data_IF_527436470573
#
_entry.id   IF_527436470573
#
_cell.length_a   1.000
_cell.length_b   1.000
_cell.length_c   1.000
_cell.angle_alpha   90.00
_cell.angle_beta   90.00
_cell.angle_gamma   90.00
#
_symmetry.space_group_name_H-M   'P 1'
#
loop_
_entity.id
_entity.type
_entity.pdbx_description
1 polymer ?
#
# COMPACT_ATOMS: atom_id res chain seq x y z
N UNK A 1 2.16 2.26 15.20
CA UNK A 1 1.24 2.21 13.90
C UNK A 1 1.52 3.80 13.38
N UNK A 2 0.27 4.73 13.70
CA UNK A 2 0.07 5.88 13.02
C UNK A 2 1.37 6.21 12.13
N UNK A 3 2.68 7.02 13.33
CA UNK A 3 4.15 7.33 12.74
C UNK A 3 4.54 6.35 11.34
N UNK A 4 4.40 5.39 11.58
CA UNK A 4 5.05 4.22 10.55
C UNK A 4 4.43 4.17 9.15
N UNK A 5 2.65 4.43 9.15
CA UNK A 5 1.85 4.12 8.29
C UNK A 5 2.26 5.89 7.78
N UNK A 6 2.36 6.91 7.86
CA UNK A 6 2.16 8.17 7.60
C UNK A 6 3.79 8.06 6.95
N UNK A 7 4.90 7.57 6.91
CA UNK A 7 6.33 7.69 6.74
C UNK A 7 6.22 6.86 5.34
N UNK A 8 5.39 5.66 5.68
CA UNK A 8 5.32 4.60 4.45
C UNK A 8 4.58 5.79 3.36
N UNK A 9 3.27 5.46 3.54
CA UNK A 9 2.78 7.00 2.66
C UNK A 9 2.94 7.83 1.91
N UNK A 10 4.24 8.34 2.66
CA UNK A 10 4.95 9.56 2.02
C UNK A 10 5.99 8.36 1.08
N UNK A 11 6.44 7.46 1.21
CA UNK A 11 7.59 6.25 0.30
C UNK A 11 6.73 6.25 -0.77
N UNK A 12 5.32 5.76 -0.48
CA UNK A 12 4.57 5.24 -1.92
C UNK A 12 3.79 5.93 -2.67
N UNK A 13 3.77 7.72 -2.00
CA UNK A 13 3.89 8.67 -2.96
C UNK A 13 4.98 8.44 -4.68
N UNK A 14 5.98 8.84 -4.38
CA UNK A 14 6.83 8.53 -4.71
C UNK A 14 6.81 7.36 -6.23
N UNK A 15 6.77 6.40 -5.43
CA UNK A 15 6.64 5.50 -5.77
C UNK A 15 5.40 4.88 -7.03
N UNK A 16 4.13 5.30 -6.65
CA UNK A 16 3.16 5.43 -7.35
C UNK A 16 3.25 6.71 -8.83
N UNK A 17 3.94 7.55 -8.27
CA UNK A 17 4.08 8.46 -9.29
C UNK A 17 5.07 7.75 -10.53
N UNK A 18 6.19 6.84 -9.81
CA UNK A 18 6.78 5.99 -10.95
C UNK A 18 6.21 4.88 -11.93
N UNK A 19 5.06 4.72 -11.12
CA UNK A 19 4.28 3.66 -12.14
C UNK A 19 3.65 4.75 -12.79
N UNK A 20 3.10 5.72 -12.59
CA UNK A 20 2.34 6.44 -13.95
C UNK A 20 3.18 6.84 -14.84
N UNK A 21 4.32 7.39 -14.56
CA UNK A 21 5.40 7.07 -15.24
C UNK A 21 5.68 6.28 -16.23
N UNK A 22 5.72 4.95 -15.73
CA UNK A 22 5.61 3.79 -16.56
C UNK A 22 4.83 3.65 -17.38
N UNK A 23 3.29 3.42 -16.73
CA UNK A 23 2.41 3.53 -17.72
C UNK A 23 1.69 4.51 -18.94
N UNK A 24 2.85 5.61 -18.60
CA UNK A 24 2.12 6.47 -19.70
C UNK A 24 3.26 6.32 -21.27
N UNK A 25 4.55 5.38 -20.56
CA UNK A 25 5.24 5.01 -21.96
C UNK A 25 4.89 3.80 -22.18
N UNK A 26 4.61 2.48 -21.51
CA UNK A 26 4.84 1.40 -21.63
C UNK A 26 3.58 1.03 -21.82
N UNK A 27 1.98 1.24 -20.94
CA UNK A 27 1.03 0.94 -21.22
C UNK A 27 0.30 1.07 -22.90
N UNK A 28 -0.69 0.04 -23.05
CA UNK A 28 -1.32 0.23 -24.17
C UNK A 28 -2.40 0.56 -23.82
N UNK A 29 -3.14 0.77 -23.07
CA UNK A 29 -4.41 1.34 -22.13
C UNK A 29 -4.62 2.56 -21.59
N UNK A 30 -4.56 3.53 -22.36
CA UNK A 30 -5.00 5.19 -21.81
C UNK A 30 -5.50 5.29 -20.53
N UNK A 31 -6.45 4.61 -19.79
CA UNK A 31 -7.33 4.22 -18.76
C UNK A 31 -6.53 3.59 -17.83
N UNK A 32 -5.47 3.29 -17.81
CA UNK A 32 -4.81 2.88 -16.96
C UNK A 32 -3.82 4.19 -15.63
N UNK A 33 -3.55 5.18 -16.94
CA UNK A 33 -2.96 6.60 -16.08
C UNK A 33 -4.06 7.02 -15.39
N UNK A 34 -5.30 7.11 -15.56
CA UNK A 34 -6.72 7.52 -14.84
C UNK A 34 -6.89 6.98 -13.59
N UNK A 35 -6.51 5.56 -13.41
CA UNK A 35 -6.74 4.58 -12.44
C UNK A 35 -5.57 4.81 -11.27
N UNK A 36 -4.08 4.75 -12.41
CA UNK A 36 -3.01 4.89 -11.02
C UNK A 36 -2.71 6.60 -10.83
N UNK A 37 -3.66 7.57 -11.44
CA UNK A 37 -3.95 8.90 -11.05
C UNK A 37 -4.62 8.85 -9.72
N UNK A 38 -6.38 8.65 -9.81
CA UNK A 38 -6.93 8.60 -8.92
C UNK A 38 -6.86 8.14 -7.53
N UNK A 39 -5.77 6.97 -7.44
CA UNK A 39 -4.63 6.47 -6.81
C UNK A 39 -3.80 7.26 -5.87
N UNK A 40 -3.05 8.26 -6.52
CA UNK A 40 -2.31 9.15 -6.17
C UNK A 40 -2.98 10.17 -5.29
N UNK A 41 -4.05 10.73 -5.88
CA UNK A 41 -5.27 11.94 -5.75
C UNK A 41 -5.88 10.86 -4.26
N UNK A 42 -6.33 9.68 -4.40
CA UNK A 42 -6.53 9.16 -2.30
C UNK A 42 -5.28 9.10 -1.42
N UNK A 43 -3.86 8.79 -1.78
CA UNK A 43 -2.89 9.11 -0.73
C UNK A 43 -2.59 10.79 -0.31
N UNK A 44 -2.95 11.71 -1.12
CA UNK A 44 -2.65 13.18 -0.38
C UNK A 44 -4.09 13.15 0.57
N UNK A 45 -5.07 12.80 0.25
CA UNK A 45 -6.08 12.80 1.33
C UNK A 45 -6.11 11.98 2.30
N UNK A 46 -5.56 10.76 2.17
CA UNK A 46 -5.16 9.61 3.15
C UNK A 46 -3.90 10.25 3.91
N UNK A 47 -2.98 11.05 3.84
CA UNK A 47 -1.74 11.70 4.41
C UNK A 47 -2.21 12.91 5.44
N UNK A 48 -3.56 13.57 4.43
CA UNK A 48 -3.99 14.58 4.96
C UNK A 48 -4.86 14.10 6.35
N UNK A 49 -5.58 13.31 6.50
CA UNK A 49 -6.14 12.09 7.26
C UNK A 49 -5.30 11.84 8.08
N UNK A 50 -4.41 11.37 8.13
CA UNK A 50 -3.06 10.48 9.10
C UNK A 50 -3.04 11.74 10.09
N UNK A 51 -2.52 12.94 9.25
CA UNK A 51 -2.08 13.97 10.12
C UNK A 51 -3.22 14.49 11.12
N UNK A 52 -4.34 14.35 10.71
CA UNK A 52 -5.54 15.17 11.49
C UNK A 52 -5.51 13.83 12.71
N UNK A 53 -5.74 12.37 12.69
CA UNK A 53 -5.36 11.51 13.73
C UNK A 53 -4.58 11.49 14.41
N UNK A 54 -2.68 11.76 13.93
CA UNK A 54 -1.79 12.15 14.95
C UNK A 54 -2.32 13.27 15.83
N UNK A 55 -2.86 14.62 15.24
CA UNK A 55 -2.92 15.32 15.76
C UNK A 55 -4.45 15.03 17.22
N UNK A 56 -5.00 14.27 16.84
CA UNK A 56 -6.01 13.89 17.71
C UNK A 56 -5.80 13.06 18.86
N UNK A 57 -4.79 12.47 18.44
CA UNK A 57 -4.58 11.22 19.44
C UNK A 57 -2.68 11.70 20.17
N UNK A 58 -2.60 12.89 20.19
CA UNK A 58 -1.08 13.31 20.43
C UNK A 58 -0.01 12.73 20.37
N UNK A 59 0.15 11.86 18.71
CA UNK A 59 1.29 11.51 18.02
C UNK A 59 1.90 12.32 17.79
N UNK A 60 3.41 12.69 18.14
CA UNK A 60 4.25 13.83 17.32
C UNK A 60 4.82 12.70 16.07
N UNK A 61 4.80 13.47 15.11
CA UNK A 61 5.14 12.73 13.69
C UNK A 61 6.47 13.05 12.94
N UNK A 62 7.25 14.11 13.81
CA UNK A 62 8.44 14.66 13.64
C UNK A 62 9.20 14.43 15.20
N UNK A 63 10.45 13.99 14.47
CA UNK A 63 11.58 13.66 15.27
C UNK A 63 11.57 12.23 15.94
N UNK A 64 10.93 11.29 15.30
CA UNK A 64 10.42 10.37 15.76
C UNK A 64 11.29 9.12 14.82
N UNK A 65 12.03 8.64 14.99
CA UNK A 65 12.94 7.50 13.86
C UNK A 65 11.79 6.17 13.52
N UNK A 66 11.92 5.77 12.08
CA UNK A 66 10.58 4.90 11.82
C UNK A 66 11.47 3.62 12.27
N UNK A 67 10.74 2.65 12.50
CA UNK A 67 11.41 1.58 12.90
C UNK A 67 11.79 0.93 11.60
N UNK A 68 13.09 -0.19 12.37
CA UNK A 68 13.83 -0.74 11.09
C UNK A 68 12.88 -1.57 9.84
N UNK A 69 11.91 -2.54 10.07
CA UNK A 69 10.56 -2.71 9.25
C UNK A 69 10.36 -1.59 8.26
N UNK A 70 9.77 -0.16 8.64
CA UNK A 70 9.19 0.65 7.93
C UNK A 70 10.30 0.74 7.00
N UNK A 71 12.05 0.93 7.53
CA UNK A 71 12.94 1.46 6.69
C UNK A 71 13.25 0.84 5.26
N UNK A 72 13.01 -0.76 5.61
CA UNK A 72 13.16 -1.88 4.66
C UNK A 72 12.12 -1.79 4.09
N UNK A 73 10.60 -1.36 3.95
CA UNK A 73 9.19 -1.14 3.11
C UNK A 73 9.92 -0.24 2.17
N UNK A 74 9.98 0.83 3.01
CA UNK A 74 10.83 2.33 2.17
C UNK A 74 11.59 1.84 0.88
N UNK A 75 13.02 0.96 1.60
CA UNK A 75 13.75 0.52 0.51
C UNK A 75 13.50 -0.12 -0.37
N UNK A 76 12.54 -0.93 -0.24
CA UNK A 76 12.02 -1.89 -1.56
C UNK A 76 10.86 -1.36 -2.54
N UNK A 77 10.58 -0.13 -1.93
CA UNK A 77 9.90 0.41 -2.86
C UNK A 77 11.16 0.80 -3.43
N UNK A 78 12.23 1.51 -3.00
CA UNK A 78 12.80 2.73 -3.36
C UNK A 78 13.40 1.78 -4.59
N UNK A 79 13.61 0.65 -4.44
CA UNK A 79 14.26 -0.58 -6.06
C UNK A 79 13.59 -0.70 -6.64
N UNK A 80 11.82 -0.89 -6.55
CA UNK A 80 11.10 -1.02 -7.16
C UNK A 80 10.39 0.19 -8.71
N UNK A 81 11.43 1.34 -7.79
CA UNK A 81 10.78 2.32 -8.83
C UNK A 81 12.24 2.88 -9.62
N UNK A 82 13.38 2.00 -9.91
CA UNK A 82 14.20 1.79 -10.98
C UNK A 82 13.63 1.81 -12.19
N UNK A 83 14.89 2.10 -13.31
CA UNK A 83 14.18 2.32 -14.52
C UNK A 83 13.85 0.74 -15.39
N UNK A 84 15.15 -0.01 -15.12
CA UNK A 84 14.79 -1.68 -15.12
C UNK A 84 13.97 -2.31 -14.60
N UNK A 85 13.29 -1.78 -14.12
CA UNK A 85 11.98 -2.86 -13.20
C UNK A 85 10.53 -2.61 -14.52
N UNK A 86 9.99 -3.72 -15.16
CA UNK A 86 9.19 -3.85 -15.64
C UNK A 86 7.74 -3.39 -14.92
N UNK A 87 7.32 -2.79 -16.01
CA UNK A 87 6.09 -1.97 -15.58
C UNK A 87 5.18 -3.12 -14.84
N UNK A 88 4.89 -3.85 -15.18
CA UNK A 88 4.43 -5.58 -15.03
C UNK A 88 3.91 -6.09 -13.88
N UNK A 89 5.94 -5.34 -13.50
CA UNK A 89 6.68 -5.86 -11.89
C UNK A 89 5.77 -4.65 -11.10
N UNK A 90 6.20 -3.75 -11.05
CA UNK A 90 5.52 -2.33 -10.36
C UNK A 90 4.35 -2.32 -9.97
N UNK A 91 3.45 -2.36 -11.01
CA UNK A 91 2.31 -2.71 -11.08
C UNK A 91 1.66 -3.51 -10.57
N UNK A 92 2.31 -4.76 -10.08
CA UNK A 92 1.46 -6.19 -9.57
C UNK A 92 1.87 -5.76 -8.01
N UNK A 93 3.33 -5.11 -7.69
CA UNK A 93 3.07 -4.71 -6.04
C UNK A 93 2.25 -3.84 -5.98
N UNK A 94 2.44 -2.38 -6.62
CA UNK A 94 1.32 -1.64 -6.33
C UNK A 94 -0.26 -2.53 -5.85
N UNK A 95 -0.90 -3.06 -7.15
CA UNK A 95 -1.47 -3.88 -6.52
C UNK A 95 -2.03 -4.82 -5.40
N UNK A 96 -1.09 -5.20 -4.80
CA UNK A 96 -0.84 -6.27 -3.76
C UNK A 96 -0.95 -5.61 -2.23
N UNK A 97 -0.19 -4.03 -2.52
CA UNK A 97 -0.10 -3.17 -0.96
C UNK A 97 -1.52 -2.74 -1.08
N UNK A 98 -2.18 -2.28 -2.00
CA UNK A 98 -3.76 -1.55 -1.67
C UNK A 98 -4.57 -2.91 -1.42
N UNK A 99 -4.72 -3.92 -2.40
CA UNK A 99 -5.35 -5.51 -2.16
C UNK A 99 -5.36 -5.69 -0.36
N UNK A 100 -3.89 -5.64 0.16
CA UNK A 100 -3.59 -6.05 1.76
C UNK A 100 -4.34 -5.31 2.35
N UNK A 101 -4.46 -4.02 2.18
CA UNK A 101 -4.98 -3.14 2.89
C UNK A 101 -6.52 -3.48 2.76
N UNK A 102 -7.59 -3.65 1.83
CA UNK A 102 -8.53 -3.59 1.23
C UNK A 102 -8.95 -5.06 1.98
N UNK A 103 -8.42 -6.41 1.96
CA UNK A 103 -8.86 -7.31 2.48
C UNK A 103 -8.58 -7.49 4.25
N UNK A 104 -7.53 -6.61 4.64
CA UNK A 104 -7.40 -6.21 5.97
C UNK A 104 -8.86 -5.71 6.94
N UNK A 105 -9.53 -4.74 6.52
CA UNK A 105 -10.42 -4.01 6.86
C UNK A 105 -11.85 -4.34 5.68
N UNK A 106 -12.10 -5.45 4.80
CA UNK A 106 -13.21 -5.83 4.28
C UNK A 106 -14.16 -5.87 5.61
N UNK A 107 -13.94 -6.50 6.36
CA UNK A 107 -14.81 -7.16 7.37
C UNK A 107 -15.35 -6.47 8.97
N UNK A 108 -14.86 -5.07 8.73
CA UNK A 108 -14.45 -4.33 10.15
C UNK A 108 -15.71 -3.89 9.96
N UNK A 109 -16.35 -3.18 8.57
CA UNK A 109 -17.83 -2.95 8.81
C UNK A 109 -18.89 -3.43 8.28
N UNK A 110 -18.59 -4.71 8.89
CA UNK A 110 -20.01 -6.33 8.83
C UNK A 110 -21.36 -5.71 10.54
N UNK A 111 -22.14 -5.33 10.27
CA UNK A 111 -22.99 -5.59 11.43
C UNK A 111 -22.58 -6.09 12.83
N UNK A 112 -21.63 -7.20 12.70
CA UNK A 112 -21.23 -8.10 13.84
C UNK A 112 -20.02 -7.67 14.37
N UNK A 113 -19.33 -6.73 13.51
CA UNK A 113 -18.26 -6.41 13.80
C UNK A 113 -17.83 -5.65 14.95
N UNK A 114 -16.68 -5.93 15.65
CA UNK A 114 -16.45 -5.41 17.25
C UNK A 114 -15.55 -4.14 17.16
N UNK A 115 -15.72 -3.43 15.95
CA UNK A 115 -15.18 -2.20 15.58
C UNK A 115 -14.94 -0.92 17.06
N UNK A 116 -14.21 -0.63 17.26
CA UNK A 116 -14.12 0.39 18.17
C UNK A 116 -14.40 1.46 17.45
N UNK A 117 -15.68 2.50 18.45
CA UNK A 117 -16.11 3.85 17.61
C UNK A 117 -15.16 4.53 17.03
N UNK A 118 -14.06 4.66 17.87
CA UNK A 118 -12.58 6.04 16.91
C UNK A 118 -12.23 5.25 16.05
N UNK A 119 -11.90 3.64 15.34
CA UNK A 119 -11.47 3.47 14.51
C UNK A 119 -12.12 3.23 13.22
N UNK A 120 -13.64 3.64 13.16
CA UNK A 120 -14.56 3.23 12.39
C UNK A 120 -13.74 4.09 11.50
N UNK A 121 -13.42 5.13 11.51
CA UNK A 121 -13.46 6.33 10.11
C UNK A 121 -12.07 5.07 9.26
N UNK A 122 -11.03 5.00 9.80
CA UNK A 122 -10.18 3.66 9.20
C UNK A 122 -10.63 2.90 8.54
N UNK A 123 -11.44 2.29 8.85
CA UNK A 123 -12.56 0.72 8.30
C UNK A 123 -13.22 1.55 7.26
N UNK A 124 -13.91 2.41 7.50
CA UNK A 124 -14.71 3.41 5.99
C UNK A 124 -13.64 3.74 4.88
N UNK A 125 -12.47 3.80 5.50
CA UNK A 125 -11.11 4.31 4.34
C UNK A 125 -11.29 3.26 3.09
N UNK A 126 -10.73 2.63 4.02
CA UNK A 126 -9.77 1.12 3.38
C UNK A 126 -10.79 -0.45 3.48
N UNK A 127 -12.17 -0.27 4.17
CA UNK A 127 -12.98 -1.09 3.83
C UNK A 127 -14.44 -1.13 3.06
N UNK A 128 -14.20 0.37 2.65
CA UNK A 128 -15.07 0.63 1.54
C UNK A 128 -15.78 -0.26 0.25
N UNK A 129 -17.12 -0.29 -0.38
CA UNK A 129 -17.25 -1.09 -1.82
C UNK A 129 -16.01 -0.08 -2.57
N UNK A 130 -16.06 1.41 -2.46
CA UNK A 130 -15.25 2.05 -3.26
C UNK A 130 -13.90 2.17 -3.39
N UNK A 131 -13.14 1.53 -2.21
CA UNK A 131 -11.74 0.91 -1.97
C UNK A 131 -11.68 -0.34 -2.95
N UNK A 132 -13.05 -1.42 -2.75
CA UNK A 132 -12.62 -2.93 -2.83
C UNK A 132 -12.59 -2.66 -4.53
N UNK A 133 -13.70 -1.20 -5.52
CA UNK A 133 -13.60 -1.46 -6.96
C UNK A 133 -12.56 -0.67 -7.31
N UNK A 134 -11.76 -0.26 -6.87
CA UNK A 134 -10.35 0.26 -6.98
C UNK A 134 -9.43 -0.94 -7.03
N UNK A 135 -9.11 -1.65 -5.81
CA UNK A 135 -8.51 -2.61 -5.90
C UNK A 135 -8.84 -3.35 -7.16
N UNK A 136 -10.17 -3.71 -7.42
CA UNK A 136 -10.11 -4.61 -8.94
C UNK A 136 -9.72 -3.93 -10.03
N UNK A 137 -9.81 -2.82 -10.29
CA UNK A 137 -9.64 -2.06 -11.29
C UNK A 137 -7.98 -1.83 -11.76
N UNK A 138 -7.15 -2.35 -10.06
CA UNK A 138 -5.56 -2.27 -10.41
C UNK A 138 -5.09 -3.83 -10.64
N UNK A 139 -6.28 -4.77 -10.09
CA UNK A 139 -6.13 -6.19 -10.35
C UNK A 139 -6.09 -6.16 -11.96
N UNK A 140 -6.53 -5.75 -12.65
CA UNK A 140 -7.58 -6.08 -14.17
C UNK A 140 -6.19 -5.57 -14.86
N UNK A 141 -5.47 -4.33 -13.94
CA UNK A 141 -4.51 -3.69 -15.07
C UNK A 141 -3.06 -4.82 -14.93
N UNK A 142 -2.86 -5.35 -13.29
CA UNK A 142 -1.71 -5.58 -13.32
C UNK A 142 -2.06 -7.46 -14.04
N UNK A 143 -2.90 -7.81 -14.15
CA UNK A 143 -3.43 -9.12 -14.77
C UNK A 143 -3.08 -8.83 -16.22
N UNK A 144 -3.69 -7.93 -16.80
CA UNK A 144 -3.52 -7.64 -17.81
C UNK A 144 -2.12 -7.51 -18.90
N UNK A 145 -1.28 -6.69 -17.65
CA UNK A 145 -0.08 -6.33 -18.14
C UNK A 145 0.75 -7.91 -18.06
N UNK A 146 0.70 -8.54 -16.91
CA UNK A 146 1.24 -9.90 -17.12
C UNK A 146 0.78 -10.78 -18.30
N UNK A 147 -0.52 -10.61 -18.90
CA UNK A 147 -0.70 -11.72 -19.53
C UNK A 147 0.39 -11.31 -20.96
N UNK A 148 1.56 -10.41 -20.65
CA UNK A 148 1.89 -9.97 -22.69
C UNK A 148 3.72 -9.91 -21.90
N UNK A 149 3.92 -10.29 -21.02
CA UNK A 149 5.22 -10.17 -20.95
C UNK A 149 5.88 -11.63 -20.39
N UNK A 150 7.02 -11.76 -20.89
CA UNK A 150 7.62 -13.10 -20.68
C UNK A 150 7.64 -13.92 -19.40
N UNK A 151 7.61 -15.23 -19.72
CA UNK A 151 8.03 -15.94 -18.22
C UNK A 151 8.94 -15.39 -17.48
N UNK A 152 10.14 -14.83 -17.51
CA UNK A 152 11.00 -14.43 -16.55
C UNK A 152 10.23 -13.24 -15.87
N UNK A 153 9.68 -12.40 -16.75
CA UNK A 153 9.14 -10.98 -15.88
C UNK A 153 8.06 -11.45 -15.32
N UNK A 154 7.02 -12.52 -15.57
CA UNK A 154 6.04 -13.36 -14.45
C UNK A 154 6.91 -13.78 -13.47
N UNK A 155 8.03 -14.61 -13.20
CA UNK A 155 8.84 -14.98 -12.28
C UNK A 155 8.92 -13.94 -11.18
N UNK A 156 9.55 -12.79 -11.90
CA UNK A 156 10.30 -11.68 -11.17
C UNK A 156 8.59 -10.76 -10.78
N UNK A 157 7.69 -10.69 -11.02
CA UNK A 157 6.22 -10.47 -10.67
C UNK A 157 5.91 -11.08 -9.36
N UNK A 158 5.55 -12.39 -9.41
CA UNK A 158 5.35 -13.50 -8.20
C UNK A 158 6.45 -12.94 -6.94
N UNK A 159 7.68 -13.02 -7.32
CA UNK A 159 8.81 -13.19 -6.32
C UNK A 159 8.06 -11.62 -5.71
N UNK A 160 7.96 -10.77 -6.43
CA UNK A 160 7.67 -9.55 -5.87
C UNK A 160 6.29 -9.13 -5.07
N UNK A 161 5.44 -9.65 -5.73
CA UNK A 161 4.92 -10.07 -4.82
C UNK A 161 4.35 -10.79 -3.47
N UNK A 162 4.93 -11.91 -3.62
CA UNK A 162 5.63 -12.88 -1.99
C UNK A 162 6.37 -11.56 -1.43
N UNK A 163 7.34 -10.66 -1.70
CA UNK A 163 8.42 -9.68 -0.82
C UNK A 163 7.23 -8.96 -0.54
N UNK A 164 6.04 -8.74 -1.07
CA UNK A 164 5.15 -7.35 -0.70
C UNK A 164 4.63 -7.97 0.74
N UNK A 165 3.98 -9.20 0.32
CA UNK A 165 3.07 -10.08 1.58
C UNK A 165 4.40 -10.04 2.69
N UNK A 166 5.56 -10.39 2.75
CA UNK A 166 6.55 -10.62 3.68
C UNK A 166 6.80 -9.19 4.69
N UNK A 167 6.46 -8.31 3.29
CA UNK A 167 6.97 -6.25 4.23
C UNK A 167 5.83 -6.41 5.08
N UNK A 168 4.44 -6.33 4.26
CA UNK A 168 3.41 -6.36 4.70
C UNK A 168 2.89 -7.00 6.35
N UNK A 169 3.63 -8.23 6.32
CA UNK A 169 3.38 -9.14 7.31
C UNK A 169 4.28 -8.52 8.67
N UNK A 170 5.47 -8.21 8.59
CA UNK A 170 6.17 -7.59 9.30
C UNK A 170 6.11 -6.04 9.70
N UNK A 171 5.35 -5.51 8.72
CA UNK A 171 4.52 -3.58 9.15
C UNK A 171 3.45 -3.83 9.83
N UNK A 172 2.49 -5.31 9.95
CA UNK A 172 1.79 -5.27 11.09
C UNK A 172 2.03 -5.80 11.96
N UNK A 173 3.28 -6.83 12.14
CA UNK A 173 3.54 -7.48 13.18
C UNK A 173 4.53 -6.33 14.21
N UNK A 174 4.97 -5.04 14.06
CA UNK A 174 5.61 -3.77 14.23
C UNK A 174 4.42 -2.94 15.14
N UNK A 175 3.40 -3.18 14.86
CA UNK A 175 1.96 -2.65 15.40
C UNK A 175 1.16 -3.93 16.00
N UNK A 176 1.69 -4.80 16.32
CA UNK A 176 1.57 -5.55 17.88
C UNK A 176 1.96 -5.02 18.90
N UNK A 177 1.49 -4.54 19.69
CA UNK A 177 2.26 -4.32 21.30
C UNK A 177 3.03 -5.64 21.79
N UNK A 178 4.37 -5.23 22.20
CA UNK A 178 5.10 -6.57 22.41
C UNK A 178 4.52 -6.61 24.14
N UNK A 179 4.04 -8.07 24.30
CA UNK A 179 3.66 -8.46 25.40
C UNK A 179 4.66 -8.58 26.26
N UNK A 180 4.92 -8.02 27.21
CA UNK A 180 5.91 -8.25 28.50
C UNK A 180 6.19 -8.99 28.71
N UNK A 181 6.07 -10.40 28.40
CA UNK A 181 6.71 -11.69 28.54
C UNK A 181 7.62 -12.29 28.52
N UNK A 182 8.65 -11.72 26.92
CA UNK A 182 9.85 -12.37 26.11
C UNK A 182 11.40 -11.14 26.87
N UNK A 183 11.11 -11.00 28.24
CA UNK A 183 12.59 -10.91 28.86
C UNK A 183 12.62 -11.33 29.96
N UNK A 184 12.99 -12.67 30.15
CA UNK A 184 13.62 -13.34 30.59
C UNK A 184 15.01 -14.16 30.60
#
# INVERSE_FOLDING_TARGET
MLINHVKLDTEVVPFVASILMKAAKESDNESDMEVILAGMASLHDEIAWFKKEAAKWDVQLTGITPHITNQNYCRFLENLMQPDVDYAVAITAFWTIETVYQQSFAYCLEDDAKTPAELREACERWGSEGFDQYCKSLQEIAERSLSKVSDDVKAKAEVTFLCVLEEEVEFWKMSEGRTPSEQN
#
